data_IF_340764487757
#
_entry.id   IF_340764487757
#
_cell.length_a   1.000
_cell.length_b   1.000
_cell.length_c   1.000
_cell.angle_alpha   90.00
_cell.angle_beta   90.00
_cell.angle_gamma   90.00
#
_symmetry.space_group_name_H-M   'P 1'
#
loop_
_entity.id
_entity.type
_entity.pdbx_description
1 polymer ?
#
# COMPACT_ATOMS: atom_id res chain seq x y z
N UNK A 1 33.93 49.29 8.25
CA UNK A 1 33.91 48.04 6.60
C UNK A 1 32.91 47.32 7.34
N UNK A 2 31.31 47.87 6.83
CA UNK A 2 30.64 46.51 7.27
C UNK A 2 30.93 45.47 6.51
N UNK A 3 31.45 44.54 6.78
CA UNK A 3 30.73 42.98 6.20
C UNK A 3 29.90 42.58 5.92
N UNK A 4 28.72 42.73 5.61
CA UNK A 4 27.18 42.19 5.44
C UNK A 4 27.54 40.55 5.07
N UNK A 5 27.57 39.69 5.99
CA UNK A 5 27.91 38.42 5.73
C UNK A 5 26.48 38.00 5.35
N UNK A 6 26.43 37.93 3.99
CA UNK A 6 25.33 37.34 3.38
C UNK A 6 24.70 36.18 4.42
N UNK A 7 24.52 35.66 4.99
CA UNK A 7 24.07 34.33 5.24
C UNK A 7 22.94 33.46 4.50
N UNK A 8 23.92 33.50 3.39
CA UNK A 8 23.08 32.16 2.04
C UNK A 8 22.92 31.22 3.28
N UNK A 9 22.71 30.51 4.32
CA UNK A 9 22.22 29.85 4.70
C UNK A 9 20.88 29.65 5.12
N UNK A 10 20.06 30.91 4.73
CA UNK A 10 18.13 30.84 4.60
C UNK A 10 18.20 29.97 3.12
N UNK A 11 18.88 29.63 2.11
CA UNK A 11 18.32 29.11 0.78
C UNK A 11 18.21 27.44 1.12
N UNK A 12 18.88 26.96 1.47
CA UNK A 12 19.13 24.79 1.42
C UNK A 12 17.44 25.03 2.64
N UNK A 13 16.82 23.75 1.87
CA UNK A 13 15.25 23.50 1.72
C UNK A 13 16.17 22.62 2.83
N UNK A 14 14.90 22.30 4.08
CA UNK A 14 14.96 21.45 4.48
C UNK A 14 14.81 19.78 4.27
N UNK A 15 14.69 18.38 4.49
CA UNK A 15 14.54 17.87 4.08
C UNK A 15 13.16 17.44 3.38
N UNK A 16 12.43 17.94 4.90
CA UNK A 16 10.99 17.95 4.45
C UNK A 16 10.33 19.26 3.48
N UNK A 17 11.09 19.94 3.02
CA UNK A 17 10.43 20.65 1.88
C UNK A 17 11.14 19.96 0.63
N UNK A 18 12.00 19.40 0.50
CA UNK A 18 12.59 18.37 -0.55
C UNK A 18 11.50 17.47 -0.74
N UNK A 19 11.10 16.68 0.32
CA UNK A 19 9.92 15.51 0.25
C UNK A 19 8.46 15.69 0.02
N UNK A 20 8.69 17.11 0.15
CA UNK A 20 7.04 17.84 -0.26
C UNK A 20 6.44 17.13 -1.57
N UNK A 21 7.09 17.33 -2.18
CA UNK A 21 6.33 16.60 -4.01
C UNK A 21 6.38 14.71 -3.76
N UNK A 22 7.63 14.55 -3.44
CA UNK A 22 6.83 12.90 -3.16
C UNK A 22 5.79 12.69 -1.80
N UNK A 23 5.45 13.71 -1.06
CA UNK A 23 4.24 13.10 0.07
C UNK A 23 3.00 13.74 -1.00
N UNK A 24 2.98 14.73 -1.55
CA UNK A 24 1.74 15.03 -2.30
C UNK A 24 1.72 13.81 -3.53
N UNK A 25 2.56 13.18 -3.89
CA UNK A 25 2.40 11.98 -4.76
C UNK A 25 1.54 10.83 -3.83
N UNK A 26 2.22 10.47 -3.12
CA UNK A 26 1.77 9.46 -2.13
C UNK A 26 0.62 9.93 -1.54
N UNK A 27 0.07 11.16 -1.06
CA UNK A 27 -1.09 11.18 -0.95
C UNK A 27 -2.43 11.13 -2.23
N UNK A 28 -1.79 11.81 -3.73
CA UNK A 28 -2.49 11.24 -4.74
C UNK A 28 -2.61 10.02 -5.14
N UNK A 29 -1.76 9.09 -4.91
CA UNK A 29 -2.08 7.28 -5.17
C UNK A 29 -2.78 6.78 -4.01
N UNK A 30 -2.96 7.29 -2.87
CA UNK A 30 -3.79 6.82 -1.50
C UNK A 30 -5.43 7.33 -2.28
N UNK A 31 -5.51 8.57 -2.29
CA UNK A 31 -6.77 9.01 -2.91
C UNK A 31 -7.31 7.85 -4.27
N UNK A 32 -6.46 7.54 -4.60
CA UNK A 32 -7.01 6.86 -5.97
C UNK A 32 -6.94 5.58 -5.82
N UNK A 33 -6.74 4.83 -4.56
CA UNK A 33 -6.78 3.95 -3.77
C UNK A 33 -5.76 2.51 -4.49
N UNK A 34 -4.40 2.87 -5.08
CA UNK A 34 -3.53 2.32 -5.49
C UNK A 34 -2.35 2.57 -4.53
N UNK A 35 -3.34 1.37 -3.19
CA UNK A 35 -2.16 1.33 -2.03
C UNK A 35 -1.14 0.49 -1.82
N UNK A 36 -1.01 -0.45 -2.95
CA UNK A 36 0.39 -1.14 -2.98
C UNK A 36 1.52 -0.19 -3.46
N UNK A 37 1.13 0.82 -4.91
CA UNK A 37 2.04 1.94 -4.91
C UNK A 37 2.53 2.77 -3.92
N UNK A 38 1.22 3.01 -2.86
CA UNK A 38 1.81 4.36 -1.94
C UNK A 38 2.67 3.42 -1.14
N UNK A 39 2.56 1.80 -0.75
CA UNK A 39 3.30 1.52 0.53
C UNK A 39 5.13 1.60 -0.10
N UNK A 40 4.81 1.23 -1.93
CA UNK A 40 6.58 1.46 -1.99
C UNK A 40 6.98 2.85 -2.35
N UNK A 41 6.32 3.71 -2.50
CA UNK A 41 6.69 5.10 -2.61
C UNK A 41 7.05 5.38 -1.00
N UNK A 42 6.16 4.89 0.08
CA UNK A 42 6.60 5.26 1.29
C UNK A 42 7.96 4.73 1.89
N UNK A 43 8.40 3.46 1.06
CA UNK A 43 9.93 3.22 1.32
C UNK A 43 10.74 3.80 0.57
N UNK A 44 10.82 4.44 -0.48
CA UNK A 44 11.54 5.44 -1.37
C UNK A 44 12.01 6.74 -0.43
N UNK A 45 10.47 6.77 0.46
CA UNK A 45 10.74 8.66 1.07
C UNK A 45 10.86 8.16 1.91
N UNK A 46 11.67 7.00 2.76
CA UNK A 46 12.35 6.72 4.40
C UNK A 46 13.68 6.71 3.26
N UNK A 47 14.09 6.34 2.25
CA UNK A 47 15.72 6.04 1.87
C UNK A 47 15.83 7.18 1.21
N UNK A 48 14.56 8.25 0.79
CA UNK A 48 15.78 9.01 -0.07
C UNK A 48 15.27 10.49 0.73
N UNK A 49 14.73 10.31 1.90
CA UNK A 49 14.21 11.77 2.59
C UNK A 49 14.73 10.91 4.22
N UNK A 50 15.72 10.49 4.82
CA UNK A 50 15.82 9.65 6.38
C UNK A 50 15.47 11.27 7.20
N UNK A 51 15.95 11.94 7.12
CA UNK A 51 15.95 13.32 8.52
C UNK A 51 14.20 14.27 7.96
N UNK A 52 13.66 13.87 6.90
CA UNK A 52 12.11 14.26 6.89
C UNK A 52 11.28 14.11 7.71
N UNK A 53 11.61 14.41 9.29
CA UNK A 53 10.69 14.19 10.40
C UNK A 53 9.16 14.23 10.45
N UNK A 54 8.72 15.02 9.72
CA UNK A 54 7.58 15.82 9.75
C UNK A 54 6.84 14.55 8.34
N UNK A 55 6.90 14.59 6.88
CA UNK A 55 6.86 13.88 5.93
C UNK A 55 6.91 12.36 6.20
N UNK A 56 7.80 11.99 7.07
CA UNK A 56 7.77 10.60 7.77
C UNK A 56 6.72 10.22 8.66
N UNK A 57 7.00 11.19 9.53
CA UNK A 57 5.26 11.09 10.60
C UNK A 57 3.93 10.73 9.98
N UNK A 58 3.96 11.72 8.41
CA UNK A 58 2.29 11.77 7.99
C UNK A 58 2.44 10.32 6.99
N UNK A 59 3.73 10.26 6.26
CA UNK A 59 3.67 8.79 5.81
C UNK A 59 4.05 7.87 6.44
N UNK A 60 3.92 7.62 7.48
CA UNK A 60 3.20 6.31 8.56
C UNK A 60 1.70 6.57 8.66
N UNK A 61 1.22 7.42 8.57
CA UNK A 61 -0.19 7.26 9.09
C UNK A 61 -0.73 7.27 7.73
N UNK A 62 -0.39 7.26 6.55
CA UNK A 62 -0.95 6.63 5.47
C UNK A 62 -0.67 5.54 5.25
N UNK A 63 0.74 4.83 5.75
CA UNK A 63 1.11 3.30 5.59
C UNK A 63 -0.09 2.49 6.70
N UNK A 64 0.04 2.58 7.37
CA UNK A 64 -1.41 2.23 8.66
C UNK A 64 -2.26 2.30 7.64
N UNK A 65 -3.14 3.26 7.46
CA UNK A 65 -4.09 3.22 6.78
C UNK A 65 -4.19 2.69 5.36
N UNK A 66 -3.10 2.94 4.63
CA UNK A 66 -3.09 2.09 3.30
C UNK A 66 -2.81 0.61 3.43
N UNK A 67 -2.06 0.36 4.35
CA UNK A 67 -2.11 -0.97 4.67
C UNK A 67 -3.24 -2.25 5.23
N UNK A 68 -3.87 -1.72 5.96
CA UNK A 68 -5.39 -1.73 6.21
C UNK A 68 -6.14 -1.91 5.24
N UNK A 69 -6.45 -1.11 3.98
CA UNK A 69 -7.41 -1.23 2.81
C UNK A 69 -7.38 -1.84 1.81
N UNK A 70 -5.44 -2.17 1.96
CA UNK A 70 -4.86 -3.01 1.14
C UNK A 70 -4.85 -4.63 1.31
N UNK A 71 -5.56 -4.80 2.70
CA UNK A 71 -6.00 -6.17 3.33
C UNK A 71 -6.86 -6.25 3.19
N UNK A 72 -7.68 -5.53 3.62
CA UNK A 72 -9.28 -5.32 3.44
C UNK A 72 -9.77 -5.58 1.94
N UNK A 73 -9.13 -5.67 0.76
CA UNK A 73 -9.51 -5.51 -0.58
C UNK A 73 -9.40 -7.12 -0.81
N UNK A 74 -8.03 -7.57 -0.06
CA UNK A 74 -7.25 -9.10 -0.57
C UNK A 74 -8.40 -10.03 0.43
N UNK A 75 -8.82 -9.96 1.20
CA UNK A 75 -10.28 -10.36 2.16
C UNK A 75 -10.67 -10.35 0.61
N UNK A 76 -11.59 -9.19 0.60
CA UNK A 76 -12.52 -9.40 -0.03
C UNK A 76 -12.70 -10.05 -1.81
N UNK A 77 -11.51 -9.90 -1.88
CA UNK A 77 -11.33 -10.50 -3.64
C UNK A 77 -10.71 -12.38 -2.93
N UNK A 78 -10.64 -12.67 -1.98
CA UNK A 78 -10.29 -14.03 -1.18
C UNK A 78 -11.54 -14.47 -1.41
N UNK A 79 -12.39 -14.28 -0.48
CA UNK A 79 -13.88 -14.21 -0.35
C UNK A 79 -14.84 -14.44 -1.65
N UNK A 80 -14.49 -13.16 -3.11
CA UNK A 80 -15.03 -13.40 -3.81
C UNK A 80 -14.99 -14.48 -4.63
N UNK A 81 -13.73 -15.00 -4.92
CA UNK A 81 -12.77 -16.11 -5.40
C UNK A 81 -13.61 -17.42 -4.59
N UNK A 82 -13.41 -17.69 -3.23
CA UNK A 82 -13.80 -18.43 -2.30
C UNK A 82 -15.49 -19.06 -2.89
N UNK A 83 -16.56 -17.93 -2.90
CA UNK A 83 -18.00 -18.17 -3.33
C UNK A 83 -17.99 -18.61 -4.72
N UNK A 84 -17.23 -17.87 -5.66
CA UNK A 84 -17.42 -18.38 -6.75
C UNK A 84 -17.08 -20.48 -7.27
N UNK A 85 -16.32 -20.04 -6.28
CA UNK A 85 -15.34 -21.84 -6.76
C UNK A 85 -16.27 -22.72 -5.95
N UNK A 86 -16.84 -22.04 -4.79
CA UNK A 86 -18.13 -23.23 -3.99
C UNK A 86 -19.58 -23.23 -5.23
N UNK A 87 -19.71 -21.77 -5.59
CA UNK A 87 -21.22 -22.05 -6.84
C UNK A 87 -20.37 -23.26 -8.22
N UNK A 88 -19.46 -22.93 -8.18
CA UNK A 88 -18.79 -23.86 -9.40
C UNK A 88 -19.07 -25.36 -9.13
N UNK A 89 -18.43 -25.71 -7.71
CA UNK A 89 -18.76 -27.13 -7.17
C UNK A 89 -20.41 -27.81 -7.01
N UNK A 90 -21.10 -26.42 -6.54
CA UNK A 90 -22.41 -27.23 -6.71
C UNK A 90 -23.19 -26.90 -7.76
N UNK A 91 -22.25 -27.46 -8.92
CA UNK A 91 -22.86 -26.95 -10.32
C UNK A 91 -22.58 -28.10 -11.23
N UNK A 92 -20.87 -28.84 -10.91
CA UNK A 92 -20.04 -29.62 -11.25
C UNK A 92 -20.60 -31.48 -11.19
N UNK A 93 -21.11 -31.55 -12.27
CA UNK A 93 -21.05 -33.41 -11.99
C UNK A 93 -19.83 -34.63 -12.27
N UNK A 94 -18.78 -33.68 -12.83
CA UNK A 94 -17.81 -34.06 -13.13
C UNK A 94 -16.32 -34.31 -11.96
N UNK A 95 -16.50 -36.01 -12.00
CA UNK A 95 -15.71 -35.80 -10.39
C UNK A 95 -14.28 -35.32 -10.34
N UNK A 96 -13.72 -35.43 -11.45
CA UNK A 96 -12.11 -34.54 -11.87
C UNK A 96 -12.32 -33.23 -11.09
N UNK A 97 -13.14 -32.81 -12.17
CA UNK A 97 -13.64 -31.03 -11.86
C UNK A 97 -13.95 -30.86 -10.79
N UNK A 98 -14.70 -31.74 -9.71
CA UNK A 98 -15.52 -31.32 -8.82
C UNK A 98 -14.36 -31.41 -7.76
N UNK A 99 -13.02 -32.06 -7.77
CA UNK A 99 -12.18 -32.53 -7.06
C UNK A 99 -10.97 -31.08 -6.84
N UNK A 100 -10.92 -31.20 -8.47
CA UNK A 100 -10.18 -29.80 -8.42
C UNK A 100 -10.50 -28.47 -7.75
N UNK A 101 -11.59 -28.42 -8.15
CA UNK A 101 -12.52 -27.07 -7.35
C UNK A 101 -12.41 -27.20 -5.78
N UNK A 102 -12.69 -28.02 -5.45
CA UNK A 102 -12.43 -28.52 -3.83
C UNK A 102 -11.25 -28.03 -3.33
N UNK A 103 -10.32 -28.72 -4.08
CA UNK A 103 -8.47 -28.01 -3.63
C UNK A 103 -8.65 -26.76 -3.62
N UNK A 104 -9.00 -26.18 -4.99
CA UNK A 104 -9.06 -24.62 -5.09
C UNK A 104 -9.81 -24.29 -4.03
N UNK A 105 -11.04 -23.93 -3.68
CA UNK A 105 -11.67 -24.19 -2.53
C UNK A 105 -10.95 -23.87 -0.85
N UNK A 106 -10.35 -25.24 -0.88
CA UNK A 106 -9.54 -25.20 0.49
C UNK A 106 -8.14 -24.38 0.37
N UNK A 107 -7.30 -23.97 -0.56
CA UNK A 107 -6.53 -23.29 -0.71
C UNK A 107 -6.98 -21.63 -0.29
N UNK A 108 -8.62 -21.18 -0.56
CA UNK A 108 -8.78 -19.91 -0.98
C UNK A 108 -8.82 -19.82 0.80
N UNK A 109 -9.82 -20.62 1.23
CA UNK A 109 -10.12 -20.41 2.50
C UNK A 109 -8.98 -20.61 3.43
N UNK A 110 -8.04 -21.54 3.43
CA UNK A 110 -6.88 -21.28 4.02
C UNK A 110 -6.28 -19.90 4.03
N UNK A 111 -6.55 -19.03 3.51
CA UNK A 111 -5.75 -17.83 2.85
C UNK A 111 -6.64 -16.78 3.68
N UNK A 112 -7.69 -17.14 3.37
CA UNK A 112 -9.01 -16.01 4.24
C UNK A 112 -8.28 -16.14 5.42
N UNK A 113 -8.32 -17.31 6.30
CA UNK A 113 -8.48 -17.82 7.46
C UNK A 113 -7.16 -16.99 7.95
N UNK A 114 -6.10 -16.75 7.19
CA UNK A 114 -4.48 -16.64 7.21
C UNK A 114 -5.00 -14.72 7.83
#
# INVERSE_FOLDING_TARGET
MIFAIVVLAACEKTEDEKAAPMMECIEQLYSEGKYNEVLDSIVSLRDKYPRAVEARKRALAIWQEASLKNAQEDIAKTDSALQATLEQIKHTSDLFTANMLRWKRDSLQARYEA
#
